data_IF_636312226306
#
_entry.id   IF_636312226306
#
_cell.length_a   1.000
_cell.length_b   1.000
_cell.length_c   1.000
_cell.angle_alpha   90.00
_cell.angle_beta   90.00
_cell.angle_gamma   90.00
#
_symmetry.space_group_name_H-M   'P 1'
#
loop_
_entity.id
_entity.type
_entity.pdbx_description
1 polymer ?
#
# COMPACT_ATOMS: atom_id res chain seq x y z
N UNK A 1 -40.71 -13.39 -9.36
CA UNK A 1 -39.86 -12.73 -8.42
C UNK A 1 -38.12 -13.90 -8.02
N UNK A 2 -37.96 -14.67 -8.46
CA UNK A 2 -37.09 -15.43 -7.61
C UNK A 2 -36.20 -15.21 -8.90
N UNK A 3 -36.50 -15.15 -10.31
CA UNK A 3 -35.48 -15.07 -12.00
C UNK A 3 -34.68 -13.69 -11.34
N UNK A 4 -36.09 -12.57 -11.42
CA UNK A 4 -34.80 -11.34 -11.30
C UNK A 4 -34.49 -11.44 -9.76
N UNK A 5 -34.41 -11.85 -9.17
CA UNK A 5 -33.90 -11.90 -7.31
C UNK A 5 -32.24 -12.62 -8.08
N UNK A 6 -32.41 -13.32 -8.72
CA UNK A 6 -31.22 -14.32 -9.11
C UNK A 6 -29.93 -13.64 -10.04
N UNK A 7 -31.01 -12.59 -11.21
CA UNK A 7 -30.65 -12.13 -12.09
C UNK A 7 -29.72 -10.75 -11.04
N UNK A 8 -30.50 -10.25 -10.30
CA UNK A 8 -29.87 -8.84 -9.30
C UNK A 8 -28.51 -9.62 -9.01
N UNK A 9 -28.90 -10.29 -8.15
CA UNK A 9 -27.52 -10.73 -7.58
C UNK A 9 -26.06 -11.31 -8.83
N UNK A 10 -26.55 -12.09 -9.64
CA UNK A 10 -25.55 -12.14 -10.60
C UNK A 10 -24.96 -11.54 -11.29
N UNK A 11 -25.84 -9.94 -11.29
CA UNK A 11 -25.17 -9.00 -11.99
C UNK A 11 -24.82 -8.05 -11.22
N UNK A 12 -25.36 -7.80 -9.96
CA UNK A 12 -25.21 -6.48 -9.16
C UNK A 12 -23.46 -7.08 -8.49
N UNK A 13 -24.00 -8.17 -7.79
CA UNK A 13 -22.35 -8.72 -7.33
C UNK A 13 -21.15 -8.64 -7.66
N UNK A 14 -21.09 -9.20 -9.19
CA UNK A 14 -19.93 -8.64 -9.89
C UNK A 14 -19.72 -7.23 -10.26
N UNK A 15 -20.65 -6.53 -10.67
CA UNK A 15 -20.36 -5.19 -10.75
C UNK A 15 -19.97 -4.40 -9.54
N UNK A 16 -20.25 -4.80 -8.35
CA UNK A 16 -20.04 -3.98 -7.25
C UNK A 16 -18.35 -4.44 -6.91
N UNK A 17 -17.92 -5.84 -7.26
CA UNK A 17 -16.54 -6.55 -7.31
C UNK A 17 -15.93 -5.33 -8.45
N UNK A 18 -16.53 -5.91 -9.42
CA UNK A 18 -15.31 -4.51 -10.77
C UNK A 18 -15.48 -3.14 -10.26
N UNK A 19 -16.38 -2.94 -9.83
CA UNK A 19 -16.42 -1.76 -8.73
C UNK A 19 -15.13 -1.11 -8.02
N UNK A 20 -15.06 -1.99 -6.84
CA UNK A 20 -14.30 -1.96 -6.14
C UNK A 20 -12.85 -1.85 -6.34
N UNK A 21 -12.69 -3.23 -7.58
CA UNK A 21 -10.90 -2.97 -7.86
C UNK A 21 -10.59 -1.90 -9.32
N UNK A 22 -11.75 -1.22 -9.78
CA UNK A 22 -11.72 -0.53 -10.94
C UNK A 22 -11.11 1.00 -10.02
N UNK A 23 -11.71 0.86 -8.93
CA UNK A 23 -11.61 2.37 -8.00
C UNK A 23 -10.40 1.99 -6.84
N UNK A 24 -10.01 0.53 -6.46
CA UNK A 24 -8.56 0.59 -6.36
C UNK A 24 -7.34 1.05 -7.49
N UNK A 25 -7.71 0.38 -8.22
CA UNK A 25 -6.55 1.05 -9.41
C UNK A 25 -6.88 2.39 -10.11
N UNK A 26 -7.74 2.99 -10.09
CA UNK A 26 -7.46 4.22 -10.45
C UNK A 26 -7.56 5.34 -9.30
N UNK A 27 -7.80 4.83 -7.59
CA UNK A 27 -7.60 6.07 -6.89
C UNK A 27 -6.52 5.61 -6.12
N UNK A 28 -6.21 4.28 -6.03
CA UNK A 28 -4.76 3.87 -5.10
C UNK A 28 -3.95 4.49 -5.00
N UNK A 29 -2.89 4.80 -3.93
CA UNK A 29 -2.11 5.84 -3.80
C UNK A 29 -0.82 5.31 -4.53
N UNK A 30 -0.73 5.42 -5.61
CA UNK A 30 0.52 4.76 -6.61
C UNK A 30 1.93 4.66 -5.49
N UNK A 31 2.02 3.27 -5.72
CA UNK A 31 3.69 3.21 -5.11
C UNK A 31 5.03 4.22 -5.63
N UNK A 32 4.95 4.52 -6.89
CA UNK A 32 5.86 5.36 -7.58
C UNK A 32 5.78 6.56 -6.23
N UNK A 33 5.05 7.27 -6.22
CA UNK A 33 4.57 8.53 -5.26
C UNK A 33 5.33 8.35 -3.61
N UNK A 34 4.67 7.14 -3.27
CA UNK A 34 5.26 6.37 -2.02
C UNK A 34 7.27 6.36 -2.10
N UNK A 35 7.58 5.88 -2.82
CA UNK A 35 9.03 5.71 -3.15
C UNK A 35 9.72 7.00 -3.23
N UNK A 36 9.34 7.46 -4.34
CA UNK A 36 9.80 9.45 -4.16
C UNK A 36 9.96 10.03 -3.13
N UNK A 37 8.97 9.72 -1.61
CA UNK A 37 8.76 10.13 -0.51
C UNK A 37 9.56 9.38 0.51
N UNK A 38 9.55 8.34 0.26
CA UNK A 38 10.57 7.43 1.13
C UNK A 38 12.54 7.81 0.76
N UNK A 39 12.72 8.34 -0.50
CA UNK A 39 13.86 8.65 -1.23
C UNK A 39 14.26 9.77 -0.48
N UNK A 40 13.23 11.17 -0.74
CA UNK A 40 13.22 12.29 -0.14
C UNK A 40 13.43 12.00 1.38
N UNK A 41 12.66 11.32 2.40
CA UNK A 41 13.34 10.88 3.48
C UNK A 41 14.08 11.04 3.86
N UNK A 42 15.10 9.93 3.09
CA UNK A 42 16.19 9.10 3.17
C UNK A 42 17.45 9.61 2.91
N UNK A 43 17.11 10.88 1.93
CA UNK A 43 18.24 11.42 1.01
C UNK A 43 19.79 11.96 2.08
N UNK A 44 19.50 11.90 3.28
CA UNK A 44 20.70 12.36 4.12
C UNK A 44 21.20 11.03 4.86
N UNK A 45 20.65 9.94 4.71
CA UNK A 45 21.11 8.29 4.92
C UNK A 45 22.10 7.54 4.06
N UNK A 46 21.98 7.83 3.02
CA UNK A 46 22.39 7.46 2.12
C UNK A 46 22.32 5.94 1.30
N UNK A 47 20.66 6.11 0.58
CA UNK A 47 20.46 4.65 0.66
C UNK A 47 20.54 4.12 -0.28
N UNK A 48 20.92 2.80 0.24
CA UNK A 48 21.40 1.93 -1.12
C UNK A 48 20.31 0.85 -1.61
N UNK A 49 19.69 0.26 -0.71
CA UNK A 49 18.10 -0.29 -1.42
C UNK A 49 16.72 -0.12 -0.48
N UNK A 50 15.60 0.56 -1.51
CA UNK A 50 14.44 0.09 -1.03
C UNK A 50 13.53 -1.04 -1.72
N UNK A 51 13.24 -2.17 -0.57
CA UNK A 51 12.60 -3.06 -0.55
C UNK A 51 11.57 -3.16 0.03
N UNK A 52 10.32 -3.33 -0.78
CA UNK A 52 8.66 -3.41 -0.90
C UNK A 52 8.22 -4.52 -0.08
N UNK A 53 7.71 -4.74 1.19
CA UNK A 53 8.09 -6.28 2.09
C UNK A 53 6.54 -6.75 1.71
N UNK A 54 5.26 -5.55 1.87
CA UNK A 54 4.07 -5.60 1.67
C UNK A 54 3.56 -4.43 1.42
N UNK A 55 2.19 -4.79 0.27
CA UNK A 55 1.52 -3.58 -0.47
C UNK A 55 -0.07 -3.73 -0.70
N UNK A 56 -0.56 -2.94 0.82
CA UNK A 56 -1.98 -2.43 0.82
C UNK A 56 -2.43 -1.35 0.05
N UNK A 57 -2.80 -1.21 -1.21
CA UNK A 57 -2.80 0.01 -1.42
C UNK A 57 -3.67 1.64 -0.39
N UNK A 58 -4.73 0.86 -0.06
CA UNK A 58 -6.00 1.90 0.64
C UNK A 58 -5.49 1.40 2.45
N UNK A 59 -4.72 0.48 2.22
CA UNK A 59 -4.24 0.08 3.98
C UNK A 59 -2.88 0.88 4.27
N UNK A 60 -1.52 -0.10 3.76
CA UNK A 60 -0.72 0.38 3.88
C UNK A 60 -0.04 0.12 3.03
N UNK A 61 1.60 0.14 2.96
CA UNK A 61 2.77 -0.16 2.30
C UNK A 61 3.97 -0.53 2.92
N UNK A 62 4.64 -1.67 3.50
CA UNK A 62 5.82 -1.84 4.44
C UNK A 62 6.93 -1.48 3.43
N UNK A 63 8.07 -0.91 4.24
CA UNK A 63 9.04 -0.99 2.98
C UNK A 63 10.23 -1.25 4.05
N UNK A 64 10.74 -1.79 3.42
CA UNK A 64 13.03 -2.20 4.01
C UNK A 64 13.85 -1.17 3.67
N UNK A 65 13.93 -0.34 4.27
CA UNK A 65 14.85 0.77 3.70
C UNK A 65 16.36 0.37 4.58
N UNK A 66 17.32 -0.38 3.00
CA UNK A 66 18.99 -0.53 3.35
C UNK A 66 19.55 0.90 3.12
N UNK A 67 20.13 1.53 4.62
CA UNK A 67 21.07 2.81 4.66
C UNK A 67 22.51 1.74 4.59
N UNK A 68 23.08 2.99 4.49
CA UNK A 68 24.54 2.67 5.26
C UNK A 68 25.12 2.19 6.65
N UNK A 69 23.96 3.51 7.45
CA UNK A 69 24.10 2.76 8.94
C UNK A 69 23.38 1.83 10.11
N UNK A 70 22.34 0.73 8.61
CA UNK A 70 21.74 -0.43 9.04
C UNK A 70 20.06 -0.42 8.08
N UNK A 71 19.50 -1.65 8.15
CA UNK A 71 18.59 -1.33 7.95
C UNK A 71 16.92 -0.93 8.80
N UNK A 72 16.08 -0.26 8.30
CA UNK A 72 14.89 0.31 8.33
C UNK A 72 13.67 -0.16 7.91
N UNK A 73 12.55 -0.61 8.70
CA UNK A 73 10.94 -1.02 8.39
C UNK A 73 10.58 -0.29 8.96
N UNK A 74 9.65 0.47 8.08
CA UNK A 74 8.72 1.35 7.86
C UNK A 74 7.82 1.35 7.45
N UNK A 75 6.33 1.56 7.87
CA UNK A 75 5.05 1.19 7.55
C UNK A 75 4.52 2.52 7.00
N UNK A 76 4.18 2.86 5.46
CA UNK A 76 3.59 4.03 4.91
C UNK A 76 2.31 3.97 5.19
N UNK A 77 1.02 4.53 5.83
CA UNK A 77 -0.11 4.88 5.23
C UNK A 77 -0.48 5.33 4.45
N UNK A 78 -1.47 5.25 3.67
CA UNK A 78 -2.36 6.22 2.55
C UNK A 78 -2.52 7.82 3.25
N UNK A 79 -2.05 8.70 2.27
CA UNK A 79 -1.94 10.12 3.01
C UNK A 79 -0.28 10.24 3.59
N UNK A 80 0.02 9.32 3.27
CA UNK A 80 1.95 9.84 3.56
C UNK A 80 2.48 9.81 5.14
N UNK A 81 1.20 9.04 5.68
CA UNK A 81 1.69 8.69 7.30
C UNK A 81 2.75 7.78 7.65
N UNK A 82 4.02 8.14 7.79
CA UNK A 82 5.05 7.08 7.57
C UNK A 82 5.32 6.82 9.44
N UNK A 83 5.78 5.52 10.05
CA UNK A 83 5.41 4.69 10.84
C UNK A 83 6.87 4.30 11.25
N UNK A 84 7.84 4.41 11.69
CA UNK A 84 9.05 3.12 11.80
C UNK A 84 8.19 2.43 12.68
N UNK A 85 9.04 1.35 11.97
CA UNK A 85 8.42 -0.30 12.66
C UNK A 85 9.92 -0.85 13.59
N UNK A 86 9.98 -0.63 14.93
CA UNK A 86 10.97 -1.09 15.54
C UNK A 86 10.95 -2.67 16.52
N UNK A 87 11.86 -3.12 16.15
CA UNK A 87 11.92 -4.13 17.29
C UNK A 87 11.36 -4.15 18.46
N UNK A 88 10.46 -5.38 18.63
CA UNK A 88 9.65 -5.13 19.89
C UNK A 88 10.83 -5.45 20.66
N UNK A 89 11.27 -4.92 21.73
CA UNK A 89 12.54 -5.58 23.25
C UNK A 89 11.88 -7.16 23.96
N UNK A 90 12.59 -7.74 23.62
CA UNK A 90 11.93 -9.34 23.97
C UNK A 90 12.64 -8.67 25.49
#
# INVERSE_FOLDING_TARGET
MLISILYTFLVGIPLIIIFMYTNDLLFGEKRDKQLKKLEKRFAKQSVIKIEVLDHEPKKFTIFQVKTKAGTEKIKMKPGYKIIKLVKKKK
#
